data_IF_517123445594
#
_entry.id   IF_517123445594
#
_cell.length_a   1.000
_cell.length_b   1.000
_cell.length_c   1.000
_cell.angle_alpha   90.00
_cell.angle_beta   90.00
_cell.angle_gamma   90.00
#
_symmetry.space_group_name_H-M   'P 1'
#
loop_
_entity.id
_entity.type
_entity.pdbx_description
1 polymer ?
#
# COMPACT_ATOMS: atom_id res chain seq x y z
N UNK A 1 -39.19 2.48 -10.17
CA UNK A 1 -38.56 1.62 -10.81
C UNK A 1 -37.39 1.58 -10.47
N UNK A 2 -36.30 1.95 -9.73
CA UNK A 2 -34.84 1.78 -9.76
C UNK A 2 -35.11 0.51 -8.48
N UNK A 3 -35.77 0.32 -7.49
CA UNK A 3 -36.06 -0.81 -6.22
C UNK A 3 -36.55 -1.81 -6.87
N UNK A 4 -37.36 -1.86 -7.90
CA UNK A 4 -37.67 -2.86 -8.43
C UNK A 4 -36.89 -3.97 -9.20
N UNK A 5 -35.97 -3.00 -9.87
CA UNK A 5 -34.66 -3.75 -10.52
C UNK A 5 -34.20 -4.64 -9.76
N UNK A 6 -33.51 -4.06 -8.68
CA UNK A 6 -33.00 -4.66 -7.52
C UNK A 6 -33.13 -5.76 -7.06
N UNK A 7 -34.70 -6.03 -6.79
CA UNK A 7 -35.98 -7.45 -6.69
C UNK A 7 -35.41 -7.69 -7.56
N UNK A 8 -35.98 -7.74 -8.46
CA UNK A 8 -35.89 -8.72 -9.89
C UNK A 8 -34.61 -9.25 -10.16
N UNK A 9 -33.57 -8.28 -10.10
CA UNK A 9 -31.90 -8.99 -9.84
C UNK A 9 -31.44 -9.76 -8.69
N UNK A 10 -31.80 -9.59 -7.51
CA UNK A 10 -31.80 -10.52 -6.40
C UNK A 10 -32.53 -11.90 -6.52
N UNK A 11 -33.80 -11.78 -7.23
CA UNK A 11 -34.72 -13.11 -7.45
C UNK A 11 -33.86 -13.66 -8.12
N UNK A 12 -33.73 -12.99 -9.40
CA UNK A 12 -32.55 -14.41 -10.28
C UNK A 12 -31.26 -15.17 -10.06
N UNK A 13 -30.87 -14.35 -9.09
CA UNK A 13 -29.71 -15.33 -8.45
C UNK A 13 -29.95 -15.95 -7.39
N UNK A 14 -31.04 -15.77 -6.81
CA UNK A 14 -31.79 -16.88 -6.09
C UNK A 14 -32.36 -18.00 -6.78
N UNK A 15 -33.15 -17.41 -7.91
CA UNK A 15 -33.47 -18.72 -8.67
C UNK A 15 -32.28 -19.40 -9.75
N UNK A 16 -31.10 -18.83 -9.58
CA UNK A 16 -29.79 -19.90 -10.22
C UNK A 16 -29.06 -20.39 -9.19
N UNK A 17 -29.69 -20.44 -8.26
CA UNK A 17 -28.82 -21.13 -6.78
C UNK A 17 -29.80 -22.38 -7.20
N UNK A 18 -29.56 -23.62 -7.83
CA UNK A 18 -29.97 -24.87 -7.85
C UNK A 18 -30.50 -25.56 -6.28
N UNK A 19 -30.70 -26.41 -5.97
CA UNK A 19 -31.19 -27.74 -4.67
C UNK A 19 -29.74 -27.51 -4.05
N UNK A 20 -29.51 -26.77 -3.07
CA UNK A 20 -28.27 -26.71 -2.09
C UNK A 20 -27.97 -27.76 -1.57
N UNK A 21 -27.91 -29.37 -2.29
CA UNK A 21 -27.17 -30.04 -1.35
C UNK A 21 -25.83 -30.00 -0.69
N UNK A 22 -26.30 -29.23 0.69
CA UNK A 22 -25.15 -29.88 2.08
C UNK A 22 -24.51 -30.62 2.16
N UNK A 23 -23.54 -30.70 1.36
CA UNK A 23 -22.17 -31.75 1.27
C UNK A 23 -21.07 -31.09 2.07
N UNK A 24 -20.66 -30.17 2.12
CA UNK A 24 -20.26 -29.33 3.12
C UNK A 24 -18.68 -29.77 2.98
N UNK A 25 -17.76 -28.83 2.61
CA UNK A 25 -16.48 -29.27 2.72
C UNK A 25 -15.62 -28.30 3.00
N UNK A 26 -14.51 -28.47 4.25
CA UNK A 26 -13.51 -27.75 4.31
C UNK A 26 -12.55 -27.86 3.43
N UNK A 27 -11.38 -26.61 3.01
CA UNK A 27 -10.42 -26.55 2.25
C UNK A 27 -9.78 -25.80 3.50
N UNK A 28 -7.92 -26.09 3.60
CA UNK A 28 -7.34 -25.68 4.48
C UNK A 28 -6.37 -25.18 2.73
N UNK A 29 -5.33 -23.67 3.32
CA UNK A 29 -5.00 -23.04 1.98
C UNK A 29 -3.46 -22.36 2.82
N UNK A 30 -2.16 -22.96 2.28
CA UNK A 30 -1.14 -21.89 2.41
C UNK A 30 -0.56 -21.15 1.14
N UNK A 31 -0.50 -20.03 1.07
CA UNK A 31 0.03 -19.04 0.22
C UNK A 31 0.91 -18.07 0.44
N UNK A 32 1.65 -18.00 -0.21
CA UNK A 32 2.40 -16.90 -0.51
C UNK A 32 2.32 -15.38 -1.80
N UNK A 33 2.76 -14.42 -1.76
CA UNK A 33 2.73 -13.62 -2.47
C UNK A 33 3.43 -12.28 -2.45
N UNK A 34 3.60 -11.58 -3.84
CA UNK A 34 4.44 -10.55 -3.41
C UNK A 34 3.28 -9.79 -3.83
N UNK A 35 3.77 -8.08 -2.96
CA UNK A 35 2.80 -7.27 -3.03
C UNK A 35 3.35 -5.86 -3.21
N UNK A 36 3.15 -4.86 -4.08
CA UNK A 36 3.69 -3.96 -4.10
C UNK A 36 2.51 -2.63 -4.67
N UNK A 37 2.94 -1.37 -4.82
CA UNK A 37 2.22 0.02 -5.27
C UNK A 37 3.02 0.48 -6.14
N UNK A 38 4.18 -0.07 -6.98
CA UNK A 38 5.21 0.30 -7.93
C UNK A 38 4.21 0.48 -9.31
N UNK A 39 3.35 -0.12 -9.34
CA UNK A 39 2.04 -0.03 -10.58
C UNK A 39 1.65 1.47 -11.02
N UNK A 40 1.60 1.90 -9.53
CA UNK A 40 1.05 3.53 -9.36
C UNK A 40 2.30 4.60 -9.32
N UNK A 41 3.59 4.47 -9.73
CA UNK A 41 4.83 4.73 -9.41
C UNK A 41 4.64 6.04 -9.89
N UNK A 42 4.27 5.91 -11.25
CA UNK A 42 5.00 6.95 -11.48
C UNK A 42 3.50 8.08 -11.35
N UNK A 43 2.46 7.80 -10.96
CA UNK A 43 0.93 8.52 -10.41
C UNK A 43 1.78 9.28 -9.35
N UNK A 44 2.51 8.34 -7.92
CA UNK A 44 2.86 8.90 -6.83
C UNK A 44 3.97 9.69 -7.20
N UNK A 45 5.34 9.39 -7.74
CA UNK A 45 6.18 10.52 -7.79
C UNK A 45 6.08 11.81 -8.27
N UNK A 46 4.89 12.44 -9.65
CA UNK A 46 4.45 13.41 -9.89
C UNK A 46 3.61 13.81 -8.60
N UNK A 47 2.81 13.38 -7.87
CA UNK A 47 1.78 13.93 -7.22
C UNK A 47 2.82 14.58 -5.86
N UNK A 48 3.78 13.59 -5.32
CA UNK A 48 4.66 14.38 -4.56
C UNK A 48 5.36 15.40 -5.40
N UNK A 49 5.94 14.53 -6.29
CA UNK A 49 6.93 16.17 -6.89
C UNK A 49 5.89 17.37 -7.05
N UNK A 50 5.18 17.49 -7.54
CA UNK A 50 3.96 18.66 -7.54
C UNK A 50 3.73 19.40 -6.06
N UNK A 51 3.33 18.30 -5.13
CA UNK A 51 3.55 19.12 -3.62
C UNK A 51 4.60 19.38 -3.19
N UNK A 52 5.56 19.05 -3.37
CA UNK A 52 7.11 19.52 -2.89
C UNK A 52 7.48 20.53 -3.65
N UNK A 53 7.07 20.84 -4.89
CA UNK A 53 7.42 22.28 -5.83
C UNK A 53 6.72 23.03 -5.22
N UNK A 54 4.96 23.05 -4.95
CA UNK A 54 4.52 24.16 -4.18
C UNK A 54 4.70 24.57 -2.74
N UNK A 55 4.70 23.31 -1.77
CA UNK A 55 5.24 23.81 -0.54
C UNK A 55 6.88 24.27 -0.21
N UNK A 56 7.47 23.44 -0.83
CA UNK A 56 8.85 23.24 -0.14
C UNK A 56 9.95 24.51 -1.03
N UNK A 57 9.24 24.39 -2.09
CA UNK A 57 10.46 25.61 -3.09
C UNK A 57 9.65 26.93 -2.39
N UNK A 58 8.63 27.21 -2.07
CA UNK A 58 8.36 28.48 -1.47
C UNK A 58 8.55 28.62 -0.72
N UNK A 59 8.91 27.70 0.22
CA UNK A 59 9.63 28.00 1.61
C UNK A 59 10.72 28.19 1.64
N UNK A 60 11.42 27.41 1.01
CA UNK A 60 13.24 28.07 0.71
C UNK A 60 13.45 29.25 0.01
N UNK A 61 12.72 29.58 -0.62
CA UNK A 61 12.61 30.69 -1.58
C UNK A 61 12.56 32.26 -0.32
N UNK A 62 11.46 31.85 0.47
CA UNK A 62 11.15 32.87 1.51
C UNK A 62 12.27 32.43 2.34
N UNK A 63 12.64 31.40 3.06
CA UNK A 63 13.75 31.70 3.86
C UNK A 63 14.88 32.15 3.48
N UNK A 64 15.36 31.52 2.07
CA UNK A 64 16.84 32.31 1.89
C UNK A 64 16.42 33.73 1.33
N UNK A 65 15.40 34.57 1.06
CA UNK A 65 14.99 36.16 0.67
C UNK A 65 14.78 36.64 2.26
N UNK A 66 14.92 36.12 3.29
CA UNK A 66 14.47 36.56 4.37
C UNK A 66 15.94 37.31 4.89
N UNK A 67 16.92 36.57 4.47
CA UNK A 67 18.55 37.04 4.65
C UNK A 67 18.72 37.34 3.78
N UNK A 68 18.34 37.06 2.38
CA UNK A 68 19.32 37.56 1.20
C UNK A 68 17.82 38.33 0.24
N UNK A 69 17.79 39.46 0.55
CA UNK A 69 16.23 39.84 -0.04
C UNK A 69 16.25 39.66 -1.52
N UNK A 70 17.58 40.17 -2.25
CA UNK A 70 18.12 40.43 -3.42
C UNK A 70 18.20 39.06 -4.31
N UNK A 71 18.40 37.76 -3.98
CA UNK A 71 17.95 36.49 -4.52
C UNK A 71 16.86 36.31 -4.61
N UNK A 72 16.55 36.41 -6.60
CA UNK A 72 15.39 35.80 -6.48
C UNK A 72 15.99 33.60 -7.58
N UNK A 73 14.73 33.18 -7.56
CA UNK A 73 15.00 31.82 -8.20
C UNK A 73 15.09 32.29 -10.13
N UNK A 74 16.53 31.67 -10.15
CA UNK A 74 16.81 31.43 -11.69
C UNK A 74 16.60 30.31 -12.18
N UNK A 75 16.18 29.20 -11.73
CA UNK A 75 16.17 27.50 -12.19
C UNK A 75 15.87 26.73 -10.98
N UNK A 76 15.01 26.04 -11.37
CA UNK A 76 14.80 24.68 -10.37
C UNK A 76 14.56 23.24 -11.10
N UNK A 77 15.20 22.11 -10.43
CA UNK A 77 14.70 21.27 -10.95
C UNK A 77 15.08 20.23 -9.63
N UNK A 78 13.79 18.84 -9.97
CA UNK A 78 13.36 18.52 -8.60
C UNK A 78 13.36 16.66 -9.06
N UNK A 79 13.82 15.85 -8.76
CA UNK A 79 13.82 14.38 -8.64
C UNK A 79 13.08 13.64 -7.14
N UNK A 80 12.05 12.72 -7.63
CA UNK A 80 11.54 12.32 -6.56
C UNK A 80 11.61 10.38 -7.46
N UNK A 81 11.97 9.35 -6.58
CA UNK A 81 11.90 7.85 -6.57
C UNK A 81 11.28 7.15 -5.97
N UNK A 82 9.99 6.69 -6.32
CA UNK A 82 9.06 6.21 -5.21
C UNK A 82 9.35 4.29 -5.46
N UNK A 83 9.75 3.99 -4.41
CA UNK A 83 9.51 2.30 -4.03
C UNK A 83 9.03 1.43 -3.18
N UNK A 84 7.71 1.01 -3.41
CA UNK A 84 7.04 -0.03 -2.51
C UNK A 84 6.62 -1.27 -2.79
N UNK A 85 8.28 -2.26 -2.37
CA UNK A 85 7.54 -3.52 -2.65
C UNK A 85 7.45 -4.09 -1.25
N UNK A 86 6.58 -5.20 -1.25
CA UNK A 86 6.22 -6.20 0.14
C UNK A 86 6.57 -7.80 -0.79
N UNK A 87 5.78 -8.08 0.54
CA UNK A 87 5.60 -10.01 0.56
C UNK A 87 4.67 -9.94 1.83
N UNK A 88 3.62 -11.04 1.68
CA UNK A 88 2.81 -11.60 2.51
C UNK A 88 3.15 -13.04 2.10
N UNK A 89 2.72 -14.08 3.67
CA UNK A 89 2.29 -15.36 3.46
C UNK A 89 1.18 -15.73 4.28
N UNK A 90 0.34 -16.89 4.33
CA UNK A 90 -0.84 -16.91 5.11
C UNK A 90 -1.63 -18.60 5.07
N UNK A 91 -2.05 -18.43 6.06
CA UNK A 91 -2.97 -19.82 6.08
C UNK A 91 -4.73 -19.47 5.99
N UNK A 92 -5.32 -19.86 5.03
CA UNK A 92 -6.90 -19.85 5.08
C UNK A 92 -7.59 -21.54 5.10
N UNK A 93 -8.93 -21.28 6.40
CA UNK A 93 -9.81 -22.32 6.11
C UNK A 93 -11.13 -21.63 5.28
N UNK A 94 -11.21 -22.33 4.53
CA UNK A 94 -12.64 -22.05 3.87
C UNK A 94 -13.66 -23.32 3.64
N UNK A 95 -15.07 -23.10 3.62
CA UNK A 95 -15.61 -23.65 3.69
C UNK A 95 -16.65 -23.46 2.44
N UNK A 96 -17.32 -24.70 2.06
CA UNK A 96 -17.77 -24.90 0.36
C UNK A 96 -19.01 -25.27 1.06
N UNK A 97 -20.23 -24.51 1.38
CA UNK A 97 -21.58 -25.06 1.25
C UNK A 97 -22.43 -26.04 0.18
N UNK A 98 -21.60 -25.63 -0.69
CA UNK A 98 -22.19 -26.76 -1.89
C UNK A 98 -21.29 -27.56 -2.03
N UNK A 99 -20.03 -28.13 -1.20
CA UNK A 99 -19.29 -28.85 -1.33
C UNK A 99 -18.29 -28.86 -2.77
N UNK A 100 -17.66 -30.40 -2.80
CA UNK A 100 -17.07 -30.39 -3.79
C UNK A 100 -16.53 -30.04 -5.44
N UNK A 101 -18.06 -29.32 -5.76
CA UNK A 101 -18.55 -29.05 -6.86
C UNK A 101 -19.26 -27.53 -6.36
N UNK A 102 -19.04 -26.41 -5.49
CA UNK A 102 -19.37 -25.87 -5.28
C UNK A 102 -19.14 -24.40 -5.76
N UNK A 103 -19.30 -23.75 -6.61
CA UNK A 103 -19.08 -22.84 -6.88
C UNK A 103 -18.49 -21.77 -6.22
N UNK A 104 -19.49 -21.09 -4.68
CA UNK A 104 -19.42 -20.48 -3.75
C UNK A 104 -18.82 -20.82 -2.44
N UNK A 105 -17.63 -20.34 -1.87
CA UNK A 105 -17.23 -20.34 -0.67
C UNK A 105 -16.83 -19.11 0.10
N UNK A 106 -16.95 -19.76 1.33
CA UNK A 106 -16.41 -18.92 3.04
C UNK A 106 -14.90 -18.99 3.15
N UNK A 107 -13.67 -17.76 3.49
CA UNK A 107 -12.94 -18.12 3.45
C UNK A 107 -12.25 -17.32 5.38
N UNK A 108 -11.75 -18.15 6.18
CA UNK A 108 -11.14 -17.27 7.24
C UNK A 108 -9.85 -17.55 6.85
N UNK A 109 -8.58 -16.23 6.66
CA UNK A 109 -7.38 -16.34 6.84
C UNK A 109 -6.92 -15.36 7.89
N UNK A 110 -5.49 -15.88 7.85
CA UNK A 110 -4.53 -15.17 8.72
C UNK A 110 -3.15 -14.77 8.07
N UNK A 111 -2.95 -13.36 7.36
CA UNK A 111 -1.61 -13.57 7.03
C UNK A 111 -0.81 -12.56 7.78
N UNK A 112 0.80 -12.87 7.38
CA UNK A 112 1.94 -11.73 7.82
C UNK A 112 1.99 -11.48 6.61
N UNK A 113 2.11 -10.17 6.39
CA UNK A 113 2.42 -8.90 5.41
C UNK A 113 3.86 -7.96 5.86
N UNK A 114 5.02 -7.86 4.50
CA UNK A 114 5.54 -6.89 4.86
C UNK A 114 5.34 -5.84 3.87
N UNK A 115 5.23 -4.25 3.94
CA UNK A 115 4.66 -3.64 3.22
C UNK A 115 5.56 -2.39 3.29
N UNK A 116 6.33 -2.15 2.01
CA UNK A 116 7.62 -1.04 2.43
C UNK A 116 6.83 -0.37 1.34
N UNK A 117 6.99 1.25 2.24
CA UNK A 117 6.94 2.71 1.12
C UNK A 117 8.03 3.43 1.75
N UNK A 118 8.58 4.43 0.42
CA UNK A 118 10.08 4.63 0.52
C UNK A 118 10.13 5.47 -0.88
N UNK A 119 10.59 6.54 -0.67
CA UNK A 119 10.90 7.86 -1.33
C UNK A 119 12.29 7.73 -1.10
N UNK A 120 13.17 6.20 -1.40
CA UNK A 120 14.32 6.43 -1.44
C UNK A 120 15.46 7.61 -1.92
N UNK A 121 15.22 8.22 -2.99
CA UNK A 121 15.71 9.34 -3.92
C UNK A 121 14.81 10.63 -3.90
N UNK A 122 15.09 11.77 -2.77
CA UNK A 122 14.36 12.93 -3.30
C UNK A 122 15.36 14.08 -3.25
N UNK A 123 15.85 14.89 -4.51
CA UNK A 123 16.73 15.58 -4.51
C UNK A 123 16.06 16.85 -5.69
N UNK A 124 16.43 18.33 -4.69
CA UNK A 124 16.01 19.57 -5.11
C UNK A 124 17.11 20.28 -5.36
N UNK A 125 17.48 20.81 -6.27
CA UNK A 125 18.42 21.95 -6.87
C UNK A 125 17.57 23.12 -7.08
N UNK A 126 18.06 23.85 -6.97
CA UNK A 126 17.78 25.41 -6.82
C UNK A 126 18.80 26.38 -6.80
N UNK A 127 18.70 27.27 -8.13
CA UNK A 127 19.48 27.87 -8.62
C UNK A 127 18.94 29.48 -8.44
N UNK A 128 19.74 30.42 -7.65
CA UNK A 128 19.20 31.67 -7.31
C UNK A 128 20.50 32.71 -8.12
N UNK A 129 19.89 34.07 -8.34
CA UNK A 129 20.44 35.19 -8.71
C UNK A 129 20.11 36.08 -8.30
N UNK A 130 21.52 36.99 -7.75
CA UNK A 130 21.12 38.27 -7.21
C UNK A 130 21.40 39.34 -8.85
N UNK A 131 20.04 39.81 -9.16
CA UNK A 131 20.01 40.91 -10.64
C UNK A 131 20.93 41.96 -10.02
N UNK A 132 21.22 43.04 -8.98
CA UNK A 132 21.82 44.16 -8.56
C UNK A 132 22.99 43.32 -8.76
N UNK A 133 23.58 42.37 -8.12
CA UNK A 133 25.15 42.28 -8.26
C UNK A 133 25.62 41.11 -9.20
N UNK A 134 25.11 40.60 -10.02
CA UNK A 134 25.30 39.45 -10.83
C UNK A 134 25.91 38.10 -10.34
N UNK A 135 25.24 38.44 -9.19
CA UNK A 135 26.18 36.89 -8.62
C UNK A 135 24.69 35.79 -8.26
N UNK A 136 25.39 34.80 -8.18
CA UNK A 136 24.75 33.31 -8.21
C UNK A 136 25.20 32.92 -6.85
N UNK A 137 23.89 32.30 -6.26
CA UNK A 137 23.91 31.17 -4.97
C UNK A 137 22.65 29.94 -5.49
N UNK A 138 23.42 29.13 -4.89
CA UNK A 138 23.21 27.54 -5.29
C UNK A 138 22.59 27.28 -3.87
N UNK A 139 21.13 25.74 -3.68
CA UNK A 139 21.01 25.29 -2.51
C UNK A 139 20.75 23.94 -3.31
N UNK A 140 21.13 22.64 -2.77
CA UNK A 140 20.93 21.41 -3.15
C UNK A 140 20.44 20.68 -1.90
N UNK A 141 19.15 20.07 -1.93
CA UNK A 141 18.89 19.28 -0.97
C UNK A 141 18.75 18.03 -1.31
N UNK A 142 18.67 16.78 -0.68
CA UNK A 142 18.62 15.16 -0.61
C UNK A 142 18.18 15.06 0.17
N UNK A 143 16.47 14.31 0.32
CA UNK A 143 15.89 13.49 1.29
C UNK A 143 15.95 12.45 0.92
N UNK A 144 15.16 11.52 2.16
CA UNK A 144 15.10 10.04 2.24
C UNK A 144 13.82 9.72 3.02
N UNK A 145 13.15 9.13 2.67
CA UNK A 145 11.78 8.94 3.69
C UNK A 145 11.69 7.32 3.56
N UNK A 146 11.21 6.77 4.58
CA UNK A 146 11.04 5.16 4.47
C UNK A 146 10.13 4.97 5.43
N UNK A 147 8.70 3.92 5.39
CA UNK A 147 7.79 3.10 6.07
C UNK A 147 7.17 1.86 5.97
N UNK A 148 7.65 1.23 6.97
CA UNK A 148 7.72 -0.53 7.25
C UNK A 148 6.24 -0.85 7.71
N UNK A 149 5.31 -1.77 7.17
CA UNK A 149 4.79 -2.00 7.88
C UNK A 149 4.71 -3.60 7.96
N UNK A 150 4.74 -4.20 8.88
CA UNK A 150 4.30 -5.83 9.06
C UNK A 150 3.34 -6.33 9.46
N UNK A 151 2.31 -6.13 9.33
CA UNK A 151 0.75 -6.58 9.88
C UNK A 151 0.84 -7.83 10.00
N UNK A 152 0.01 -8.58 11.42
CA UNK A 152 -0.50 -9.48 11.36
C UNK A 152 -1.91 -9.41 11.18
N UNK A 153 -2.59 -10.43 10.44
CA UNK A 153 -3.99 -9.65 9.80
C UNK A 153 -4.92 -11.00 9.56
N UNK A 154 -6.20 -11.19 9.94
CA UNK A 154 -6.80 -11.87 9.72
C UNK A 154 -8.22 -11.22 8.95
N UNK A 155 -8.98 -12.07 8.16
CA UNK A 155 -9.15 -11.70 6.60
C UNK A 155 -10.28 -12.69 6.48
N UNK A 156 -11.78 -12.22 5.81
CA UNK A 156 -13.13 -12.47 5.58
C UNK A 156 -13.07 -12.51 4.13
N UNK A 157 -12.73 -13.95 3.15
CA UNK A 157 -13.13 -13.97 2.05
C UNK A 157 -13.77 -14.82 1.44
N UNK A 158 -14.90 -13.91 0.45
CA UNK A 158 -15.78 -14.90 -0.15
C UNK A 158 -15.02 -14.88 -1.80
N UNK A 159 -15.30 -16.15 -2.09
CA UNK A 159 -14.58 -16.88 -3.41
C UNK A 159 -16.10 -17.41 -3.86
N UNK A 160 -16.03 -17.25 -5.42
CA UNK A 160 -16.50 -17.15 -6.26
C UNK A 160 -16.30 -18.14 -8.16
N UNK A 161 -16.16 -19.90 -7.77
CA UNK A 161 -15.42 -20.25 -8.86
C UNK A 161 -16.79 -20.47 -10.41
N UNK A 162 -16.02 -19.71 -11.61
CA UNK A 162 -17.00 -19.65 -12.13
C UNK A 162 -17.26 -21.23 -13.26
N UNK A 163 -16.30 -21.97 -12.87
CA UNK A 163 -16.28 -23.17 -13.75
C UNK A 163 -16.17 -24.65 -12.41
N UNK A 164 -16.59 -24.60 -11.55
CA UNK A 164 -16.33 -25.75 -10.28
C UNK A 164 -15.76 -26.96 -10.62
N UNK A 165 -16.10 -27.67 -11.72
CA UNK A 165 -16.63 -29.15 -11.94
C UNK A 165 -14.96 -29.29 -12.71
N UNK A 166 -14.64 -27.85 -13.76
CA UNK A 166 -13.08 -28.30 -14.71
C UNK A 166 -11.83 -28.44 -13.38
N UNK A 167 -10.74 -28.57 -14.35
CA UNK A 167 -9.60 -28.97 -13.66
C UNK A 167 -8.67 -27.93 -13.52
N UNK A 168 -8.96 -27.13 -14.44
CA UNK A 168 -8.88 -25.34 -14.24
C UNK A 168 -10.17 -24.50 -14.14
N UNK A 169 -9.79 -23.77 -13.05
CA UNK A 169 -10.93 -23.17 -12.70
C UNK A 169 -11.22 -22.03 -12.44
N UNK A 170 -11.69 -20.60 -13.12
CA UNK A 170 -11.00 -19.40 -12.64
C UNK A 170 -12.39 -19.00 -11.51
N UNK A 171 -11.52 -18.21 -10.88
CA UNK A 171 -12.82 -17.29 -9.81
C UNK A 171 -12.25 -16.24 -9.53
N UNK A 172 -12.76 -15.21 -8.98
CA UNK A 172 -13.21 -14.18 -8.30
C UNK A 172 -13.36 -14.35 -6.85
N UNK A 173 -12.43 -12.95 -5.95
CA UNK A 173 -12.33 -13.33 -4.45
C UNK A 173 -12.90 -11.77 -3.80
N UNK A 174 -13.61 -11.98 -3.13
CA UNK A 174 -13.87 -10.29 -2.39
C UNK A 174 -13.54 -10.56 -1.17
N UNK A 175 -12.61 -9.90 -0.09
CA UNK A 175 -12.63 -10.10 1.16
C UNK A 175 -12.14 -9.04 1.92
N UNK A 176 -12.46 -8.43 3.38
CA UNK A 176 -11.64 -7.23 4.21
C UNK A 176 -10.74 -8.14 5.44
N UNK A 177 -10.23 -7.62 6.15
CA UNK A 177 -9.67 -8.06 6.76
C UNK A 177 -9.55 -6.90 8.37
N UNK A 178 -8.30 -7.39 8.70
CA UNK A 178 -8.18 -5.95 10.02
C UNK A 178 -6.47 -6.60 10.56
N UNK A 179 -5.83 -5.74 11.16
CA UNK A 179 -4.76 -5.89 11.19
C UNK A 179 -4.61 -6.46 13.01
N UNK A 180 -3.93 -6.87 13.80
CA UNK A 180 -3.78 -6.95 15.15
C UNK A 180 -3.20 -5.53 15.43
N UNK A 181 -3.50 -4.57 16.46
CA UNK A 181 -2.98 -3.63 17.41
C UNK A 181 -1.33 -3.54 17.52
N UNK A 182 -0.91 -3.95 18.01
CA UNK A 182 0.55 -4.88 18.47
C UNK A 182 1.42 -4.91 17.00
N UNK A 183 0.96 -5.45 15.84
CA UNK A 183 1.80 -5.13 14.90
C UNK A 183 1.43 -4.12 13.93
N UNK A 184 0.03 -3.40 14.40
CA UNK A 184 0.16 -2.23 13.30
C UNK A 184 1.27 -0.92 14.31
N UNK A 185 0.96 -1.19 15.69
CA UNK A 185 1.83 -0.17 16.13
C UNK A 185 3.88 -0.02 15.73
N UNK A 186 3.84 -1.35 16.05
CA UNK A 186 5.53 -1.96 15.67
C UNK A 186 5.89 -1.28 14.47
N UNK A 187 5.13 -0.73 13.32
CA UNK A 187 5.10 0.01 12.07
C UNK A 187 6.30 1.04 12.27
N UNK A 188 7.50 0.91 11.34
CA UNK A 188 8.40 2.23 11.37
C UNK A 188 8.37 2.70 10.58
N UNK A 189 8.44 4.51 11.08
CA UNK A 189 8.92 5.53 10.10
C UNK A 189 10.27 5.99 10.03
N UNK A 190 11.46 6.00 8.76
CA UNK A 190 12.39 7.13 9.18
C UNK A 190 12.54 7.99 7.76
N UNK A 191 13.53 8.85 8.37
CA UNK A 191 13.88 10.12 7.57
C UNK A 191 15.00 10.52 7.86
N UNK A 192 15.28 10.83 6.27
CA UNK A 192 16.87 11.59 6.67
C UNK A 192 16.66 12.98 5.89
N UNK A 193 17.41 13.91 5.88
CA UNK A 193 17.18 15.13 4.52
C UNK A 193 18.88 15.60 5.19
N UNK A 194 19.49 16.28 4.00
CA UNK A 194 20.63 16.89 4.19
C UNK A 194 20.38 17.86 3.09
N UNK A 195 21.00 19.31 3.51
CA UNK A 195 21.00 20.51 2.25
C UNK A 195 22.10 21.28 2.18
N UNK A 196 22.57 21.85 1.20
CA UNK A 196 23.86 23.06 1.54
C UNK A 196 23.20 23.81 0.91
N UNK A 197 23.37 25.09 1.37
CA UNK A 197 23.21 26.25 0.74
C UNK A 197 24.90 26.88 0.25
N UNK A 198 25.44 27.44 -0.90
CA UNK A 198 25.95 27.94 -1.41
C UNK A 198 26.20 29.27 -1.66
N UNK A 199 26.60 30.47 -1.07
CA UNK A 199 26.56 31.60 -0.99
C UNK A 199 27.44 32.46 -2.15
N UNK A 200 27.17 33.19 -3.08
CA UNK A 200 27.78 33.82 -3.79
C UNK A 200 29.69 34.02 -3.51
N UNK A 201 29.97 34.18 -2.12
CA UNK A 201 31.45 33.87 -1.96
C UNK A 201 32.02 33.01 -1.46
N UNK A 202 31.09 31.64 -2.41
CA UNK A 202 31.86 30.07 -2.02
C UNK A 202 31.53 30.04 -0.41
N UNK A 203 30.86 31.18 0.36
CA UNK A 203 30.68 29.94 2.38
C UNK A 203 29.95 28.97 1.93
N UNK A 204 29.38 28.54 2.52
CA UNK A 204 28.57 26.82 2.79
C UNK A 204 28.12 27.13 4.18
N UNK A 205 26.46 26.60 4.25
CA UNK A 205 25.59 26.03 5.18
C UNK A 205 24.77 24.87 4.53
N UNK A 206 25.55 23.93 5.80
CA UNK A 206 24.96 22.61 5.82
C UNK A 206 23.47 22.31 6.65
N UNK A 207 22.39 21.52 6.08
CA UNK A 207 21.22 21.70 7.22
C UNK A 207 21.15 20.15 7.08
N UNK A 208 21.25 19.17 8.14
CA UNK A 208 21.08 17.73 8.67
C UNK A 208 19.96 17.16 9.34
N UNK A 209 19.23 16.46 9.37
CA UNK A 209 18.73 15.66 10.12
C UNK A 209 17.62 14.57 9.65
N UNK A 210 18.06 13.22 10.71
CA UNK A 210 17.63 12.01 10.59
C UNK A 210 17.02 12.18 11.76
N UNK A 211 15.61 10.73 11.78
CA UNK A 211 15.17 10.24 13.18
C UNK A 211 14.64 9.15 12.65
N UNK A 212 14.40 8.03 13.15
CA UNK A 212 13.69 6.68 13.32
C UNK A 212 12.51 6.23 14.50
N UNK A 213 11.64 6.50 14.14
CA UNK A 213 10.23 6.25 14.97
C UNK A 213 9.21 5.29 14.72
N UNK A 214 8.45 4.59 15.77
CA UNK A 214 7.65 3.59 15.56
C UNK A 214 5.92 4.33 15.18
N UNK A 215 5.39 4.05 14.80
CA UNK A 215 3.40 3.96 15.24
C UNK A 215 3.21 4.34 16.65
N UNK A 216 3.75 3.63 17.17
CA UNK A 216 3.57 3.30 18.64
C UNK A 216 4.24 4.69 19.52
N UNK A 217 5.59 5.00 19.39
CA UNK A 217 6.09 6.39 19.95
C UNK A 217 5.62 7.05 19.30
N UNK A 218 5.15 7.66 18.08
CA UNK A 218 4.30 8.69 17.78
C UNK A 218 2.68 8.93 18.19
N UNK A 219 2.30 7.55 18.60
CA UNK A 219 1.00 7.80 19.09
C UNK A 219 1.05 8.21 20.48
N UNK A 220 2.09 8.00 21.26
CA UNK A 220 2.71 8.48 23.05
C UNK A 220 3.06 9.86 22.61
N UNK A 221 4.23 10.44 21.60
CA UNK A 221 3.95 11.91 21.48
C UNK A 221 3.02 12.60 21.54
N UNK A 222 2.33 12.11 20.21
CA UNK A 222 0.57 12.62 20.48
C UNK A 222 0.16 13.10 21.67
N UNK A 223 -0.32 11.96 22.50
CA UNK A 223 -0.79 11.88 23.72
C UNK A 223 -0.50 12.67 24.35
N UNK A 224 0.75 12.68 24.72
CA UNK A 224 1.26 13.50 25.50
C UNK A 224 1.25 14.84 25.74
N UNK A 225 1.34 15.13 24.20
CA UNK A 225 1.20 16.77 23.34
C UNK A 225 -0.55 17.12 23.46
N UNK A 226 -1.55 16.33 24.26
CA UNK A 226 -2.98 16.66 24.93
C UNK A 226 -3.44 16.32 23.16
N UNK A 227 -2.92 15.63 21.97
CA UNK A 227 -3.71 15.64 20.78
C UNK A 227 -4.28 13.72 20.26
N UNK A 228 -5.16 13.68 20.17
CA UNK A 228 -6.03 12.38 19.87
C UNK A 228 -4.80 11.42 18.59
N UNK A 229 -5.33 10.25 19.08
CA UNK A 229 -4.82 9.24 18.19
C UNK A 229 -5.43 8.24 17.76
N UNK A 230 -6.37 8.29 16.78
CA UNK A 230 -7.31 7.25 16.31
C UNK A 230 -7.46 6.07 15.55
N UNK A 231 -6.48 5.72 15.34
CA UNK A 231 -6.06 4.64 14.11
C UNK A 231 -5.55 3.77 15.30
N UNK A 232 -6.14 2.48 15.86
CA UNK A 232 -5.46 1.25 16.10
C UNK A 232 -5.10 -0.08 15.52
N UNK A 233 -5.26 -0.17 14.24
CA UNK A 233 -5.55 -1.11 13.34
C UNK A 233 -5.17 -0.78 11.85
N UNK A 234 -4.95 -1.45 11.15
CA UNK A 234 -4.64 -1.53 9.50
C UNK A 234 -5.95 -2.05 9.14
N UNK A 235 -7.25 -1.59 8.89
CA UNK A 235 -7.98 -1.88 7.53
C UNK A 235 -7.49 -2.57 6.62
N UNK A 236 -7.59 -3.87 5.64
CA UNK A 236 -7.10 -4.17 4.67
C UNK A 236 -8.69 -4.75 3.83
N UNK A 237 -8.65 -4.22 2.26
CA UNK A 237 -9.83 -4.66 1.62
C UNK A 237 -8.95 -5.51 0.48
N UNK A 238 -9.77 -6.58 -0.03
CA UNK A 238 -9.45 -7.26 -0.87
C UNK A 238 -10.62 -7.30 -2.10
N UNK A 239 -9.59 -7.99 -3.00
CA UNK A 239 -10.34 -8.20 -4.78
C UNK A 239 -9.22 -8.66 -5.13
N UNK A 240 -9.18 -9.94 -5.76
CA UNK A 240 -8.95 -11.05 -6.33
C UNK A 240 -9.57 -11.19 -7.52
N UNK A 241 -8.73 -11.65 -8.82
CA UNK A 241 -8.85 -12.51 -9.86
C UNK A 241 -7.82 -13.67 -10.12
N UNK A 242 -8.78 -14.80 -10.00
CA UNK A 242 -7.75 -16.10 -10.12
C UNK A 242 -7.66 -17.17 -10.83
N UNK A 243 -6.94 -18.32 -10.51
CA UNK A 243 -7.18 -19.47 -11.37
C UNK A 243 -6.58 -20.77 -10.31
N UNK A 244 -7.92 -21.61 -10.06
CA UNK A 244 -7.39 -23.25 -9.61
C UNK A 244 -7.23 -23.77 -10.68
N UNK A 245 -6.13 -24.57 -10.67
CA UNK A 245 -5.73 -25.90 -10.75
C UNK A 245 -5.71 -27.28 -10.29
N UNK A 246 -6.57 -28.17 -10.19
CA UNK A 246 -7.16 -29.68 -9.48
C UNK A 246 -5.94 -30.09 -9.97
N UNK A 247 -5.06 -30.25 -8.43
CA UNK A 247 -3.84 -31.48 -9.16
C UNK A 247 -4.16 -33.24 -8.78
N UNK A 248 -5.48 -33.05 -8.13
CA UNK A 248 -6.12 -34.69 -7.41
C UNK A 248 -7.23 -34.06 -7.02
N UNK A 249 -8.00 -35.31 -6.27
CA UNK A 249 -9.12 -34.99 -5.83
C UNK A 249 -9.43 -33.64 -4.35
N UNK A 250 -8.00 -33.82 -4.01
CA UNK A 250 -7.50 -33.01 -2.32
C UNK A 250 -6.83 -32.04 -3.01
N UNK A 251 -5.99 -32.12 -3.92
CA UNK A 251 -4.92 -31.27 -3.60
C UNK A 251 -5.22 -30.21 -5.54
N UNK A 252 -5.45 -29.11 -4.95
CA UNK A 252 -5.00 -27.78 -5.59
C UNK A 252 -3.96 -26.72 -5.49
N UNK A 253 -3.55 -26.13 -6.41
CA UNK A 253 -2.56 -25.09 -6.57
C UNK A 253 -3.98 -23.71 -7.06
N UNK A 254 -3.71 -22.79 -6.60
CA UNK A 254 -4.54 -21.44 -6.89
C UNK A 254 -3.19 -20.67 -7.07
N UNK A 255 -3.76 -19.42 -8.24
CA UNK A 255 -2.80 -18.27 -8.88
C UNK A 255 -3.93 -17.25 -8.92
N UNK A 256 -3.27 -16.17 -7.83
CA UNK A 256 -4.56 -14.96 -7.77
C UNK A 256 -3.22 -13.76 -8.19
N UNK A 257 -3.97 -12.85 -8.87
CA UNK A 257 -3.51 -11.18 -9.08
C UNK A 257 -4.79 -10.16 -8.61
N UNK A 258 -4.75 -9.28 -7.90
CA UNK A 258 -5.71 -8.29 -7.55
C UNK A 258 -4.89 -7.51 -6.75
N UNK A 259 -6.20 -6.43 -5.82
CA UNK A 259 -5.75 -5.65 -4.88
C UNK A 259 -6.30 -5.72 -3.36
N UNK A 260 -4.97 -5.77 -2.63
CA UNK A 260 -4.45 -5.74 -1.29
C UNK A 260 -4.21 -4.76 -0.30
N UNK A 261 -4.89 -3.48 -0.46
CA UNK A 261 -4.07 -2.25 -0.12
C UNK A 261 -3.40 -1.81 -1.00
N UNK A 262 -3.01 -2.27 -2.03
CA UNK A 262 -1.91 -2.25 -2.98
C UNK A 262 -2.16 -3.61 -4.08
N UNK A 263 -0.80 -3.88 -5.01
CA UNK A 263 -1.53 -4.70 -6.01
C UNK A 263 -0.48 -5.99 -5.67
N UNK A 264 -0.61 -7.25 -5.78
CA UNK A 264 -0.47 -8.22 -5.54
C UNK A 264 -0.67 -9.67 -6.67
N UNK A 265 0.26 -10.64 -6.36
CA UNK A 265 0.49 -11.72 -7.30
C UNK A 265 0.57 -12.74 -6.19
N UNK A 266 -0.44 -13.51 -5.93
CA UNK A 266 -0.34 -14.87 -4.81
C UNK A 266 -0.03 -16.12 -5.69
N UNK A 267 0.55 -16.74 -4.94
CA UNK A 267 0.37 -18.26 -5.23
C UNK A 267 0.36 -19.61 -3.96
N UNK A 268 -0.63 -20.48 -4.29
CA UNK A 268 -1.12 -20.98 -2.99
C UNK A 268 -0.94 -22.50 -3.45
N UNK A 269 -1.12 -23.45 -2.52
CA UNK A 269 -1.55 -24.97 -2.39
C UNK A 269 -2.71 -24.76 -1.00
N UNK A 270 -3.84 -25.53 -2.23
CA UNK A 270 -5.34 -25.83 -1.27
C UNK A 270 -5.38 -27.40 -1.06
N UNK A 271 -5.98 -28.01 -0.10
CA UNK A 271 -6.20 -29.09 0.41
C UNK A 271 -7.58 -29.37 0.99
N UNK A 272 -8.63 -30.15 0.19
CA UNK A 272 -9.72 -29.79 0.20
C UNK A 272 -10.10 -31.24 1.22
N UNK A 273 -10.90 -31.46 2.50
CA UNK A 273 -11.17 -32.67 3.26
C UNK A 273 -12.86 -33.04 3.24
#
# INVERSE_FOLDING_TARGET
MKKFKIFFLAGLLLILSGPLLADGQLEFSFHYSRWTLNMARGLVENMVSDVLESDLKDRFITQIQNDYPNLAENGYNQKVTFDAPGDNFGFELRFYPGGRQGAFSLGLGIEKSSMRVSFPEVTANLDLIDHDLDQTASFRAAAQGKFIIKPLSFHLNLRWELWPSKMISPYFTVGAGLSTGKSFFEASYQYAYSGTLTLPDNSTQDYEQAATKTLGEIKDERLAAGKNFSLNFLPIVQMDFGLRARISKMFSFCLEAGVFDGFILRGGLAIRI
#
